data_IF_839092629632
#
_entry.id   IF_839092629632
#
_cell.length_a   1.000
_cell.length_b   1.000
_cell.length_c   1.000
_cell.angle_alpha   90.00
_cell.angle_beta   90.00
_cell.angle_gamma   90.00
#
_symmetry.space_group_name_H-M   'P 1'
#
loop_
_entity.id
_entity.type
_entity.pdbx_description
1 polymer ?
#
# COMPACT_ATOMS: atom_id res chain seq x y z
N UNK A 1 27.44 -0.05 0.21
CA UNK A 1 27.15 0.11 1.58
C UNK A 1 26.99 -1.77 1.84
N UNK A 2 27.69 -2.38 2.38
CA UNK A 2 27.36 -3.96 2.50
C UNK A 2 26.92 -3.74 4.08
N UNK A 3 25.42 -4.25 4.19
CA UNK A 3 24.60 -4.32 5.56
C UNK A 3 25.87 -5.63 5.59
N UNK A 4 25.97 -5.04 7.28
CA UNK A 4 26.57 -6.17 7.78
C UNK A 4 25.23 -7.52 8.19
N UNK A 5 25.21 -8.60 7.49
CA UNK A 5 24.48 -9.84 7.59
C UNK A 5 24.79 -9.87 9.08
N UNK A 6 24.09 -9.99 10.55
CA UNK A 6 24.02 -10.24 11.44
C UNK A 6 23.91 -11.57 11.07
N UNK A 7 25.12 -12.42 11.10
CA UNK A 7 25.34 -13.86 10.98
C UNK A 7 25.39 -14.54 12.07
N UNK A 8 24.90 -14.38 13.08
CA UNK A 8 25.13 -14.39 14.64
C UNK A 8 24.49 -13.58 15.85
N UNK A 9 23.61 -14.19 16.24
CA UNK A 9 23.08 -13.02 17.87
C UNK A 9 24.71 -12.96 18.65
N UNK A 10 24.46 -11.69 19.21
CA UNK A 10 25.90 -11.85 20.24
C UNK A 10 25.90 -13.23 21.00
N UNK A 11 26.91 -13.14 21.51
CA UNK A 11 27.30 -14.09 22.62
C UNK A 11 27.32 -13.97 24.08
N UNK A 12 27.37 -12.87 24.49
CA UNK A 12 27.40 -12.66 25.54
C UNK A 12 27.18 -10.71 25.36
N UNK A 13 26.78 -10.34 26.94
CA UNK A 13 26.54 -9.18 27.10
C UNK A 13 27.45 -8.11 26.70
N UNK A 14 28.86 -8.01 26.40
CA UNK A 14 29.88 -7.07 25.87
C UNK A 14 29.60 -6.96 24.42
N UNK A 15 29.71 -8.34 23.54
CA UNK A 15 29.72 -8.32 22.48
C UNK A 15 28.09 -7.26 22.08
N UNK A 16 27.08 -7.76 22.80
CA UNK A 16 25.89 -7.00 22.35
C UNK A 16 26.07 -5.30 23.01
N UNK A 17 26.93 -4.67 23.75
CA UNK A 17 26.89 -3.85 24.18
C UNK A 17 27.82 -3.35 22.70
N UNK A 18 28.77 -3.94 22.45
CA UNK A 18 29.56 -3.22 21.39
C UNK A 18 28.79 -3.12 19.71
N UNK A 19 27.84 -3.76 19.78
CA UNK A 19 27.10 -3.81 18.17
C UNK A 19 26.16 -2.63 18.66
N UNK A 20 25.89 -2.26 19.63
CA UNK A 20 24.79 -1.33 20.51
C UNK A 20 25.44 0.38 19.97
N UNK A 21 26.40 0.02 20.35
CA UNK A 21 27.72 1.12 20.43
C UNK A 21 27.95 1.41 19.03
N UNK A 22 28.41 0.70 18.22
CA UNK A 22 28.59 0.38 16.94
C UNK A 22 27.60 1.31 16.04
N UNK A 23 26.50 0.47 16.15
CA UNK A 23 24.96 1.16 15.42
C UNK A 23 24.72 2.36 15.90
N UNK A 24 24.86 3.12 16.97
CA UNK A 24 24.24 3.85 17.29
C UNK A 24 25.46 5.18 16.97
N UNK A 25 26.94 4.89 17.18
CA UNK A 25 28.23 6.12 16.44
C UNK A 25 27.67 5.88 14.95
N UNK A 26 27.26 4.84 14.15
CA UNK A 26 26.83 4.93 12.70
C UNK A 26 25.52 5.90 12.71
N UNK A 27 24.69 5.81 12.99
CA UNK A 27 23.54 6.62 13.16
C UNK A 27 23.96 8.16 13.46
N UNK A 28 24.85 8.24 14.62
CA UNK A 28 25.25 9.47 14.88
C UNK A 28 25.82 10.50 13.68
N UNK A 29 26.69 9.61 13.18
CA UNK A 29 27.63 9.88 12.02
C UNK A 29 27.19 10.60 10.45
N UNK A 30 25.87 9.52 10.39
CA UNK A 30 25.32 9.77 9.11
C UNK A 30 24.19 10.09 9.24
N UNK A 31 23.75 10.79 10.42
CA UNK A 31 22.55 12.27 10.57
C UNK A 31 23.11 13.70 10.58
N UNK A 32 24.77 13.59 10.99
CA UNK A 32 25.53 14.79 11.16
C UNK A 32 26.45 14.87 9.64
N UNK A 33 26.55 13.66 9.00
CA UNK A 33 26.91 14.21 7.45
C UNK A 33 25.69 14.36 6.58
N UNK A 34 24.73 14.32 7.18
CA UNK A 34 23.36 14.16 6.23
C UNK A 34 23.31 16.12 6.33
N UNK A 35 23.38 16.60 8.26
CA UNK A 35 22.99 18.09 7.99
C UNK A 35 24.14 18.67 7.68
N UNK A 36 25.36 18.32 7.66
CA UNK A 36 26.93 19.11 7.11
C UNK A 36 26.29 19.30 5.15
N UNK A 37 25.42 17.93 4.77
CA UNK A 37 25.22 17.88 3.37
C UNK A 37 24.37 18.72 3.38
N UNK A 38 23.33 19.00 3.74
CA UNK A 38 22.18 19.78 3.42
C UNK A 38 22.33 21.27 3.91
N UNK A 39 23.21 21.34 4.97
CA UNK A 39 23.45 22.84 5.27
C UNK A 39 24.49 23.52 3.31
N UNK A 40 25.50 22.83 3.25
CA UNK A 40 26.56 22.80 2.08
C UNK A 40 25.57 23.56 0.95
N UNK A 41 24.61 22.40 0.68
CA UNK A 41 23.75 22.50 -0.64
C UNK A 41 23.02 23.82 -0.28
N UNK A 42 22.45 23.75 0.64
CA UNK A 42 21.43 25.45 0.76
C UNK A 42 22.50 26.47 0.43
N UNK A 43 23.65 26.77 1.02
CA UNK A 43 24.63 27.59 1.07
C UNK A 43 25.27 27.86 -0.48
N UNK A 44 25.17 26.86 -1.27
CA UNK A 44 25.47 26.63 -2.96
C UNK A 44 24.45 27.22 -3.55
N UNK A 45 23.50 26.87 -3.04
CA UNK A 45 22.20 27.51 -3.83
C UNK A 45 21.48 29.15 -3.46
N UNK A 46 21.91 29.54 -2.40
CA UNK A 46 21.52 30.68 -1.98
C UNK A 46 20.82 30.44 -1.05
N UNK A 47 19.94 29.72 -0.63
CA UNK A 47 18.66 29.41 -0.11
C UNK A 47 19.20 29.03 1.80
N UNK A 48 17.91 29.42 2.51
CA UNK A 48 18.19 28.84 4.18
C UNK A 48 18.01 27.22 3.97
N UNK A 49 19.06 27.49 5.10
CA UNK A 49 19.04 26.16 5.15
C UNK A 49 17.77 25.38 5.84
N UNK A 50 17.44 24.54 5.10
CA UNK A 50 15.72 23.84 5.69
C UNK A 50 15.85 23.11 7.32
N UNK A 51 17.40 23.05 7.57
CA UNK A 51 17.09 22.05 9.06
C UNK A 51 18.05 22.94 9.78
N UNK A 52 18.27 24.35 10.15
CA UNK A 52 18.90 25.09 10.78
C UNK A 52 17.89 24.79 12.28
N UNK A 53 16.33 24.98 12.02
CA UNK A 53 15.56 25.10 13.56
C UNK A 53 15.64 23.51 14.10
N UNK A 54 16.16 22.41 13.39
CA UNK A 54 15.62 21.00 14.23
C UNK A 54 16.54 20.82 15.35
N UNK A 55 16.43 19.95 15.93
CA UNK A 55 17.07 19.51 17.54
C UNK A 55 18.93 19.23 17.22
N UNK A 56 19.56 19.12 18.45
CA UNK A 56 20.82 18.46 18.00
C UNK A 56 20.47 17.01 17.63
N UNK A 57 21.42 16.75 16.89
CA UNK A 57 21.79 14.81 16.43
C UNK A 57 21.29 14.46 17.36
N UNK A 58 22.13 14.11 18.84
CA UNK A 58 22.12 13.80 19.93
C UNK A 58 20.95 13.28 20.65
N UNK A 59 20.21 14.82 20.40
CA UNK A 59 18.45 14.50 21.24
C UNK A 59 17.73 14.35 20.49
N UNK A 60 17.93 14.07 19.08
CA UNK A 60 16.57 13.61 17.72
C UNK A 60 17.63 12.24 17.82
N UNK A 61 18.57 11.63 17.80
CA UNK A 61 18.55 10.02 18.12
C UNK A 61 18.25 9.53 19.73
N UNK A 62 18.21 10.60 20.98
CA UNK A 62 18.03 9.61 22.65
C UNK A 62 16.26 10.06 22.26
N UNK A 63 15.18 10.57 21.52
CA UNK A 63 13.86 10.82 21.48
C UNK A 63 13.46 9.51 20.33
N UNK A 64 14.32 9.05 19.38
CA UNK A 64 14.05 7.99 18.63
C UNK A 64 14.09 7.02 19.63
N UNK A 65 15.32 6.47 20.10
CA UNK A 65 15.64 5.50 20.95
C UNK A 65 14.08 5.76 22.51
N UNK A 66 14.38 6.44 22.88
CA UNK A 66 12.92 7.05 24.01
C UNK A 66 11.75 5.79 23.30
N UNK A 67 11.73 6.43 22.06
CA UNK A 67 10.46 5.89 21.15
C UNK A 67 10.12 4.15 20.99
N UNK A 68 11.33 4.03 20.53
CA UNK A 68 11.65 2.41 20.02
C UNK A 68 11.32 2.04 21.89
N UNK A 69 11.87 2.32 22.98
CA UNK A 69 12.18 1.60 24.65
C UNK A 69 10.02 1.34 24.27
N UNK A 70 9.31 2.73 24.55
CA UNK A 70 7.90 2.78 24.43
C UNK A 70 7.03 1.82 23.83
N UNK A 71 7.78 1.63 22.34
CA UNK A 71 6.94 0.59 21.85
C UNK A 71 7.14 -0.62 21.82
N UNK A 72 7.89 -0.89 22.33
CA UNK A 72 8.34 -2.32 22.59
C UNK A 72 7.40 -2.34 24.20
N UNK A 73 7.51 -1.36 25.63
CA UNK A 73 7.16 -1.49 26.15
C UNK A 73 5.44 -1.64 26.35
N UNK A 74 4.29 -0.94 25.47
CA UNK A 74 3.61 -1.02 25.17
C UNK A 74 3.07 -1.93 24.22
N UNK A 75 3.91 -3.13 24.21
CA UNK A 75 3.87 -4.33 23.08
C UNK A 75 2.78 -5.52 24.07
N UNK A 76 1.66 -5.60 23.87
CA UNK A 76 0.71 -6.36 24.25
C UNK A 76 0.99 -8.09 23.80
N UNK A 77 0.02 -9.43 24.88
CA UNK A 77 0.26 -10.20 24.71
C UNK A 77 -0.22 -10.61 23.17
N UNK A 78 -1.14 -9.71 22.51
CA UNK A 78 -1.64 -9.98 21.07
C UNK A 78 -1.46 -9.75 20.19
N UNK A 79 -0.23 -8.72 20.31
CA UNK A 79 0.53 -8.13 19.57
C UNK A 79 2.04 -9.32 19.18
N UNK A 80 2.69 -9.64 20.62
CA UNK A 80 3.08 -11.01 20.38
C UNK A 80 2.93 -12.18 19.98
N UNK A 81 1.69 -12.82 19.94
CA UNK A 81 1.09 -14.04 19.67
C UNK A 81 1.17 -14.18 17.63
N UNK A 82 0.22 -12.51 17.56
CA UNK A 82 0.03 -12.04 16.10
C UNK A 82 1.75 -11.85 15.60
N UNK A 83 2.56 -11.64 16.32
CA UNK A 83 3.77 -11.83 15.45
C UNK A 83 5.07 -13.16 15.67
N UNK A 84 4.42 -14.42 16.46
CA UNK A 84 4.91 -15.62 16.15
C UNK A 84 4.03 -16.02 15.15
N UNK A 85 2.66 -16.22 15.39
CA UNK A 85 1.82 -17.08 14.00
C UNK A 85 2.37 -16.31 12.75
N UNK A 86 2.33 -14.92 12.52
CA UNK A 86 2.94 -14.34 10.98
C UNK A 86 4.07 -14.83 10.75
N UNK A 87 5.57 -14.94 11.72
CA UNK A 87 6.44 -16.09 11.42
C UNK A 87 6.56 -17.09 11.22
N UNK A 88 5.55 -18.22 11.81
CA UNK A 88 4.98 -19.65 11.55
C UNK A 88 4.86 -19.25 10.01
N UNK A 89 3.88 -18.48 9.45
CA UNK A 89 2.85 -18.60 8.49
C UNK A 89 3.92 -18.60 7.24
N UNK A 90 4.88 -17.37 7.76
CA UNK A 90 6.05 -16.81 6.06
C UNK A 90 6.93 -18.12 6.29
N UNK A 91 7.32 -19.35 6.95
CA UNK A 91 8.16 -20.28 7.03
C UNK A 91 7.09 -21.11 5.72
N UNK A 92 6.12 -21.22 5.58
CA UNK A 92 5.35 -21.97 4.60
C UNK A 92 5.76 -21.21 3.03
N UNK A 93 5.71 -19.83 3.22
CA UNK A 93 5.83 -18.75 1.51
C UNK A 93 5.62 -17.72 1.71
N UNK A 94 6.42 -16.36 1.33
CA UNK A 94 6.70 -15.59 1.68
C UNK A 94 5.18 -14.65 1.73
N UNK A 95 4.12 -15.15 1.31
CA UNK A 95 2.69 -14.49 0.84
C UNK A 95 1.84 -15.24 1.76
N UNK A 96 2.12 -16.24 2.63
CA UNK A 96 0.96 -16.84 4.18
C UNK A 96 1.65 -16.09 5.13
N UNK A 97 0.66 -15.39 5.48
CA UNK A 97 0.66 -14.58 6.74
C UNK A 97 -0.45 -14.68 7.99
N UNK A 98 -0.49 -14.78 8.62
CA UNK A 98 -1.30 -14.77 10.16
C UNK A 98 -2.01 -13.05 10.23
N UNK A 99 -3.16 -12.90 10.30
CA UNK A 99 -3.68 -11.63 10.75
C UNK A 99 -4.06 -11.41 11.92
N UNK A 100 -3.84 -11.06 12.79
CA UNK A 100 -5.09 -10.84 14.06
C UNK A 100 -6.01 -9.57 13.92
N UNK A 101 -7.00 -9.34 14.09
CA UNK A 101 -8.11 -8.80 14.47
C UNK A 101 -8.22 -7.22 14.01
N UNK A 102 -6.90 -6.45 14.15
CA UNK A 102 -6.57 -5.00 14.05
C UNK A 102 -5.84 -4.94 12.21
N UNK A 103 -5.30 -6.16 12.21
CA UNK A 103 -4.76 -6.56 10.84
C UNK A 103 -5.62 -6.93 9.66
N UNK A 104 -6.47 -7.82 10.01
CA UNK A 104 -7.83 -7.69 9.30
C UNK A 104 -8.42 -7.06 8.69
N UNK A 105 -9.04 -5.76 9.64
CA UNK A 105 -9.43 -4.38 9.20
C UNK A 105 -9.09 -3.90 8.22
N UNK A 106 -7.35 -3.46 8.95
CA UNK A 106 -6.42 -2.65 7.63
C UNK A 106 -6.39 -3.33 6.30
N UNK A 107 -6.17 -4.78 6.70
CA UNK A 107 -6.09 -5.55 5.00
C UNK A 107 -7.51 -5.42 4.23
N UNK A 108 -8.86 -5.64 5.01
CA UNK A 108 -10.07 -4.74 3.83
C UNK A 108 -9.61 -3.39 3.45
N UNK A 109 -9.20 -2.42 4.42
CA UNK A 109 -9.36 -1.32 3.80
C UNK A 109 -8.17 -0.84 2.31
N UNK A 110 -7.05 -1.43 3.11
CA UNK A 110 -6.41 -1.71 1.81
C UNK A 110 -7.13 -2.50 0.10
N UNK A 111 -7.85 -3.27 0.34
CA UNK A 111 -8.10 -3.70 -0.97
C UNK A 111 -9.65 -2.93 -1.11
N UNK A 112 -10.21 -1.80 -0.51
CA UNK A 112 -11.34 -0.57 -0.56
C UNK A 112 -10.40 0.73 -0.66
N UNK A 113 -11.04 1.66 -1.83
CA UNK A 113 -10.28 2.73 -2.32
C UNK A 113 -10.91 3.67 -0.89
N UNK A 114 -11.95 2.93 0.27
CA UNK A 114 -12.99 3.63 1.06
C UNK A 114 -12.34 3.54 2.26
N UNK A 115 -12.55 4.89 3.00
CA UNK A 115 -12.39 4.24 4.59
C UNK A 115 -13.30 5.41 5.28
N UNK A 116 -13.83 4.51 6.52
CA UNK A 116 -14.49 4.89 7.23
C UNK A 116 -13.82 5.94 8.49
N UNK A 117 -14.15 7.19 8.83
CA UNK A 117 -13.38 7.95 9.57
C UNK A 117 -13.73 9.46 9.40
N UNK A 118 -12.73 10.63 10.04
CA UNK A 118 -12.64 11.64 9.47
C UNK A 118 -11.98 12.19 7.95
N UNK A 119 -11.12 11.51 7.46
CA UNK A 119 -10.94 11.98 6.30
C UNK A 119 -9.73 13.24 6.79
N UNK A 120 -8.40 12.60 7.60
CA UNK A 120 -7.19 13.55 7.56
C UNK A 120 -6.05 12.40 7.88
N UNK A 121 -4.46 12.46 7.32
CA UNK A 121 -3.71 11.57 6.90
C UNK A 121 -3.42 12.19 8.27
N UNK A 122 -2.46 11.11 9.08
CA UNK A 122 -1.80 11.35 10.46
C UNK A 122 -0.48 10.58 10.40
N UNK A 123 0.35 11.53 11.30
CA UNK A 123 1.54 11.03 11.56
C UNK A 123 1.90 11.51 12.80
N UNK A 124 3.06 10.41 13.49
CA UNK A 124 3.48 10.76 14.66
C UNK A 124 4.64 11.67 14.55
N UNK A 125 4.67 12.37 15.94
CA UNK A 125 5.84 13.52 15.73
C UNK A 125 6.67 12.83 16.81
N UNK A 126 7.54 13.64 16.98
CA UNK A 126 8.65 13.07 17.84
C UNK A 126 8.75 13.47 19.47
N UNK A 127 7.68 14.66 19.67
CA UNK A 127 7.10 14.73 20.87
C UNK A 127 6.16 13.84 21.26
N UNK A 128 5.67 13.39 20.54
CA UNK A 128 4.79 11.97 20.95
C UNK A 128 3.12 12.14 20.49
N UNK A 129 3.48 13.68 19.86
CA UNK A 129 1.47 14.29 19.52
C UNK A 129 1.61 13.64 18.50
N UNK A 130 0.30 13.65 17.67
CA UNK A 130 -0.49 12.96 16.53
C UNK A 130 -0.68 13.94 15.57
N UNK A 131 0.58 14.38 14.37
CA UNK A 131 0.14 15.80 13.87
C UNK A 131 -0.85 15.28 12.48
N UNK A 132 -1.61 16.43 12.07
CA UNK A 132 -2.28 16.49 10.77
C UNK A 132 -1.43 16.65 9.44
N UNK A 133 -0.74 15.66 8.96
CA UNK A 133 -0.42 15.95 7.38
C UNK A 133 -0.94 16.05 6.33
N UNK A 134 -2.08 15.97 6.69
CA UNK A 134 -2.93 16.21 5.29
C UNK A 134 -4.84 16.03 5.59
N UNK A 135 -5.73 16.73 4.64
CA UNK A 135 -7.19 16.40 4.59
C UNK A 135 -7.40 16.19 3.85
N UNK A 136 -8.11 14.89 3.67
CA UNK A 136 -8.53 14.77 2.55
C UNK A 136 -10.26 15.47 1.98
N UNK A 137 -10.28 16.18 0.87
CA UNK A 137 -10.94 16.87 0.01
C UNK A 137 -12.42 16.12 0.45
N UNK A 138 -13.59 16.90 0.59
CA UNK A 138 -14.67 16.35 0.80
C UNK A 138 -15.36 15.17 1.97
N UNK A 139 -14.17 14.93 3.05
CA UNK A 139 -13.95 14.45 4.32
C UNK A 139 -14.77 15.26 4.90
N UNK A 140 -15.44 14.52 6.54
CA UNK A 140 -15.85 15.09 7.63
C UNK A 140 -14.86 16.51 7.65
N UNK A 141 -13.46 16.05 8.32
CA UNK A 141 -12.34 17.82 8.06
C UNK A 141 -12.55 18.89 7.79
N UNK A 142 -12.41 17.94 6.13
CA UNK A 142 -12.46 19.26 5.44
C UNK A 142 -13.67 19.82 5.47
N UNK A 143 -14.78 18.90 5.99
CA UNK A 143 -16.53 20.10 5.51
C UNK A 143 -16.61 20.62 6.85
N UNK A 144 -16.05 20.38 8.16
CA UNK A 144 -15.91 21.20 9.10
C UNK A 144 -15.46 22.23 9.45
N UNK A 145 -14.42 22.78 8.19
CA UNK A 145 -13.03 23.41 8.48
C UNK A 145 -12.51 23.72 9.30
N UNK A 146 -12.98 22.85 10.69
CA UNK A 146 -11.93 23.41 12.21
C UNK A 146 -10.69 22.50 12.13
N UNK A 147 -10.60 21.76 11.49
CA UNK A 147 -9.12 20.56 11.22
C UNK A 147 -8.29 21.66 10.13
N UNK A 148 -7.09 21.84 10.79
CA UNK A 148 -5.81 22.45 9.35
C UNK A 148 -4.81 21.50 9.63
N UNK A 149 -4.03 21.75 8.40
CA UNK A 149 -2.81 21.28 8.54
C UNK A 149 -2.02 21.37 9.46
N UNK A 150 -0.55 20.65 9.92
CA UNK A 150 -0.20 20.71 11.24
C UNK A 150 -0.89 21.02 12.45
N UNK A 151 -1.82 21.27 12.41
CA UNK A 151 -2.43 20.61 13.76
C UNK A 151 -2.34 19.50 14.75
N UNK A 152 -2.20 19.80 16.14
CA UNK A 152 -2.13 18.79 16.96
C UNK A 152 -2.93 17.36 17.44
N UNK A 153 -3.50 16.28 17.38
CA UNK A 153 -4.14 15.85 18.33
C UNK A 153 -3.53 15.44 19.29
N UNK A 154 -3.79 15.45 20.62
CA UNK A 154 -3.33 15.22 21.73
C UNK A 154 -4.55 14.24 22.58
N UNK A 155 -5.50 14.09 22.26
CA UNK A 155 -6.64 13.22 23.47
C UNK A 155 -7.59 13.22 22.44
N UNK A 156 -8.24 12.07 22.69
CA UNK A 156 -9.71 11.57 21.90
C UNK A 156 -10.66 10.73 22.75
N UNK A 157 -11.83 11.34 22.31
CA UNK A 157 -12.93 10.33 22.93
C UNK A 157 -13.86 9.97 21.55
N UNK A 158 -13.30 8.82 21.58
CA UNK A 158 -14.01 7.79 20.44
C UNK A 158 -15.17 7.64 20.49
N UNK A 159 -16.06 7.54 21.51
CA UNK A 159 -17.06 7.27 21.30
C UNK A 159 -18.32 8.47 21.74
N UNK A 160 -17.70 9.68 21.43
CA UNK A 160 -18.51 11.27 22.31
C UNK A 160 -19.95 10.45 24.04
N UNK A 161 -18.30 10.16 25.22
CA UNK A 161 -18.88 9.85 25.95
C UNK A 161 -18.58 10.83 27.06
N UNK A 162 -18.10 11.72 27.03
CA UNK A 162 -17.10 12.49 27.65
C UNK A 162 -15.88 12.69 28.13
N UNK A 163 -15.28 11.41 28.05
CA UNK A 163 -14.34 10.59 28.17
C UNK A 163 -13.14 10.92 27.63
N UNK A 164 -12.45 11.99 27.68
CA UNK A 164 -11.13 12.15 26.76
C UNK A 164 -10.07 11.30 27.36
N UNK A 165 -9.75 10.29 26.39
CA UNK A 165 -8.47 9.72 26.24
C UNK A 165 -6.93 10.35 25.91
N UNK A 166 -6.02 10.36 26.98
CA UNK A 166 -4.61 11.02 26.61
C UNK A 166 -3.67 10.37 25.46
N UNK A 167 -4.03 10.59 24.03
CA UNK A 167 -2.80 9.90 22.97
C UNK A 167 -1.65 10.19 22.57
N UNK A 168 -0.53 11.14 23.80
CA UNK A 168 0.73 11.61 23.89
C UNK A 168 1.35 10.16 23.88
N UNK A 169 2.22 10.12 23.13
CA UNK A 169 3.26 9.12 22.73
C UNK A 169 2.69 7.67 22.44
N UNK A 170 0.90 7.74 22.37
CA UNK A 170 0.84 6.20 21.80
C UNK A 170 1.08 5.80 20.58
N UNK A 171 1.26 4.41 20.14
CA UNK A 171 1.46 3.89 18.52
C UNK A 171 0.38 4.59 18.13
N UNK A 172 0.64 5.32 16.94
CA UNK A 172 0.00 5.85 15.70
C UNK A 172 -0.77 4.80 15.23
N UNK A 173 -1.03 3.67 15.64
CA UNK A 173 -1.73 2.41 14.85
C UNK A 173 -3.20 2.29 15.83
N UNK A 174 -2.96 2.75 17.19
CA UNK A 174 -3.85 2.18 18.00
C UNK A 174 -4.46 3.92 18.24
N UNK A 175 -4.27 5.19 17.77
CA UNK A 175 -4.53 6.52 17.90
C UNK A 175 -5.79 6.15 16.47
N UNK A 176 -4.74 5.70 14.92
CA UNK A 176 -5.88 5.68 13.78
C UNK A 176 -7.36 4.76 14.13
N UNK A 177 -7.19 3.58 14.94
CA UNK A 177 -7.95 2.44 15.57
C UNK A 177 -9.07 3.50 16.38
N UNK A 178 -8.91 4.36 17.15
CA UNK A 178 -9.63 5.45 17.92
C UNK A 178 -10.37 5.88 17.30
N UNK A 179 -9.76 6.82 16.47
CA UNK A 179 -10.84 7.62 15.54
C UNK A 179 -11.20 6.62 14.52
N UNK A 180 -10.76 5.93 13.73
CA UNK A 180 -11.89 5.05 13.12
C UNK A 180 -12.96 4.55 13.75
N UNK A 181 -14.05 3.79 13.13
CA UNK A 181 -15.69 3.63 14.06
C UNK A 181 -16.39 3.44 12.70
N UNK A 182 -17.67 3.14 13.30
CA UNK A 182 -18.87 3.03 12.42
C UNK A 182 -19.42 4.45 11.67
N UNK A 183 -19.59 4.37 10.30
CA UNK A 183 -20.12 5.57 9.80
C UNK A 183 -21.56 5.91 10.53
N UNK A 184 -21.63 7.44 10.57
CA UNK A 184 -22.44 8.25 11.21
C UNK A 184 -22.10 8.55 12.82
N UNK A 185 -21.04 7.56 13.18
CA UNK A 185 -20.92 7.97 14.63
C UNK A 185 -20.12 9.12 14.97
N UNK A 186 -19.99 9.99 16.21
CA UNK A 186 -19.50 11.17 16.57
C UNK A 186 -18.32 10.86 17.23
N UNK A 187 -16.69 11.38 17.05
CA UNK A 187 -15.91 11.56 17.70
C UNK A 187 -15.33 12.91 18.31
N UNK A 188 -14.74 13.17 19.36
CA UNK A 188 -14.76 14.09 19.66
C UNK A 188 -12.94 13.87 19.65
N UNK A 189 -12.22 15.24 19.24
CA UNK A 189 -10.56 15.22 19.47
C UNK A 189 -10.30 16.55 19.72
N UNK A 190 -9.04 16.79 21.09
CA UNK A 190 -8.40 17.73 21.56
C UNK A 190 -7.45 17.59 21.08
N UNK A 191 -7.35 19.05 20.22
CA UNK A 191 -6.89 19.52 19.23
C UNK A 191 -5.85 20.72 20.00
N UNK A 192 -4.78 20.76 19.29
CA UNK A 192 -3.81 22.36 19.66
C UNK A 192 -3.25 22.82 17.98
N UNK A 193 -3.66 23.65 17.59
CA UNK A 193 -4.06 24.28 16.70
C UNK A 193 -2.36 24.49 16.01
N UNK A 194 -1.78 24.61 15.02
CA UNK A 194 -0.66 24.74 15.03
C UNK A 194 -0.23 26.15 14.84
N UNK A 195 -0.80 27.18 14.83
CA UNK A 195 -0.94 29.04 14.79
C UNK A 195 -1.22 29.07 16.29
N UNK A 196 -1.53 28.73 17.43
CA UNK A 196 -1.74 28.74 18.91
C UNK A 196 -1.62 27.61 19.73
N UNK A 197 -0.44 26.95 19.43
CA UNK A 197 0.45 25.63 20.52
C UNK A 197 -0.29 26.56 21.81
N UNK A 198 -0.49 25.43 22.44
CA UNK A 198 -0.34 25.38 24.19
C UNK A 198 -2.31 25.60 24.70
N UNK A 199 -2.95 26.34 23.20
CA UNK A 199 -4.04 26.59 23.36
C UNK A 199 -5.09 25.27 22.58
N UNK A 200 -5.41 24.01 23.58
CA UNK A 200 -6.35 23.49 22.97
C UNK A 200 -7.43 23.80 22.90
N UNK A 201 -8.07 22.97 22.22
CA UNK A 201 -9.81 22.99 21.57
C UNK A 201 -10.62 21.41 21.05
N UNK A 202 -11.28 21.72 21.51
CA UNK A 202 -12.04 20.14 21.32
C UNK A 202 -13.40 20.65 19.93
N UNK A 203 -12.90 19.62 19.31
CA UNK A 203 -13.79 19.49 17.75
C UNK A 203 -13.79 18.14 17.96
N UNK A 204 -15.80 18.41 17.46
CA UNK A 204 -16.60 17.53 17.44
C UNK A 204 -16.56 16.70 15.61
N UNK A 205 -16.21 16.06 15.26
CA UNK A 205 -17.17 15.35 13.83
C UNK A 205 -17.84 14.01 13.72
N UNK A 206 -18.21 13.89 12.69
CA UNK A 206 -19.20 12.18 12.30
C UNK A 206 -18.41 11.72 11.63
N UNK A 207 -18.18 10.68 11.50
CA UNK A 207 -17.86 9.69 10.88
C UNK A 207 -18.22 9.59 9.44
N UNK A 208 -17.80 9.54 8.99
CA UNK A 208 -18.59 9.39 7.58
C UNK A 208 -17.20 8.33 6.46
N UNK A 209 -17.63 7.68 5.34
CA UNK A 209 -17.04 7.18 4.20
C UNK A 209 -16.45 7.78 3.39
N UNK A 210 -15.16 8.47 3.65
CA UNK A 210 -14.06 9.20 3.04
C UNK A 210 -13.29 8.23 1.81
N UNK A 211 -13.95 8.94 0.68
CA UNK A 211 -13.17 8.15 -0.57
C UNK A 211 -11.46 8.25 -0.81
N UNK A 212 -10.84 7.63 -0.69
CA UNK A 212 -9.04 7.85 -0.85
C UNK A 212 -9.13 7.94 -2.61
N UNK A 213 -9.49 8.89 -3.40
CA UNK A 213 -9.33 9.14 -4.85
C UNK A 213 -8.06 9.07 -5.24
N UNK A 214 -6.92 9.05 -4.52
CA UNK A 214 -5.47 8.71 -5.11
C UNK A 214 -5.70 7.18 -5.09
N UNK A 215 -5.95 6.26 -4.62
CA UNK A 215 -6.29 5.09 -4.79
C UNK A 215 -7.02 4.64 -5.64
N UNK A 216 -7.90 5.48 -6.68
CA UNK A 216 -9.02 5.24 -7.51
C UNK A 216 -8.49 4.97 -8.90
N UNK A 217 -8.63 4.13 -10.07
CA UNK A 217 -8.73 4.54 -11.15
C UNK A 217 -8.66 5.85 -11.55
N UNK A 218 -7.64 6.32 -12.57
CA UNK A 218 -7.28 7.63 -12.59
C UNK A 218 -7.22 7.41 -14.49
N UNK A 219 -7.35 8.85 -15.20
CA UNK A 219 -7.36 8.86 -16.71
C UNK A 219 -7.10 10.09 -17.04
N UNK A 220 -6.42 10.20 -17.85
CA UNK A 220 -6.14 11.94 -18.20
C UNK A 220 -6.02 11.52 -20.16
N UNK A 221 -5.99 12.61 -20.51
CA UNK A 221 -5.69 12.73 -22.15
C UNK A 221 -4.31 13.40 -22.37
N UNK A 222 -3.46 13.26 -23.08
CA UNK A 222 -2.15 13.84 -23.64
C UNK A 222 -2.60 13.99 -25.12
N UNK A 223 -2.41 15.50 -25.53
CA UNK A 223 -2.50 15.76 -26.87
C UNK A 223 -1.02 15.96 -27.03
N UNK A 224 -0.39 15.11 -28.27
CA UNK A 224 1.25 15.00 -28.66
C UNK A 224 1.00 16.15 -29.81
N UNK A 225 1.97 17.35 -29.51
CA UNK A 225 2.27 18.23 -31.02
C UNK A 225 3.03 17.95 -31.84
N UNK A 226 2.62 17.52 -33.20
CA UNK A 226 3.37 17.56 -34.18
C UNK A 226 3.25 15.95 -34.58
N UNK A 227 2.50 14.87 -34.60
CA UNK A 227 2.87 13.13 -34.85
C UNK A 227 2.54 13.74 -36.37
N UNK A 228 2.62 12.54 -36.50
CA UNK A 228 3.29 12.93 -38.14
C UNK A 228 1.90 12.34 -38.96
N UNK A 229 1.63 11.48 -38.16
CA UNK A 229 0.18 10.79 -39.22
C UNK A 229 -1.06 11.29 -38.20
N UNK A 230 -1.21 12.29 -37.76
CA UNK A 230 -2.26 13.09 -37.15
C UNK A 230 -2.99 12.64 -35.98
N UNK A 231 -2.60 11.24 -35.15
CA UNK A 231 -2.81 10.51 -34.00
C UNK A 231 -1.72 11.37 -33.04
N UNK A 232 -2.58 12.30 -32.36
CA UNK A 232 -2.49 13.37 -31.07
C UNK A 232 -3.01 13.09 -29.58
N UNK A 233 -3.95 12.18 -29.64
CA UNK A 233 -4.39 12.38 -28.48
C UNK A 233 -4.65 11.08 -27.96
N UNK A 234 -3.44 10.82 -26.85
CA UNK A 234 -3.35 9.28 -25.95
C UNK A 234 -4.00 9.68 -24.90
N UNK A 235 -4.95 8.16 -24.46
CA UNK A 235 -5.43 8.23 -23.34
C UNK A 235 -4.53 7.71 -22.50
N UNK A 236 -4.37 8.22 -20.90
CA UNK A 236 -3.07 7.43 -19.86
C UNK A 236 -4.46 7.17 -19.12
N UNK A 237 -4.77 6.13 -18.31
CA UNK A 237 -5.48 4.80 -17.62
C UNK A 237 -4.36 4.72 -16.71
N UNK A 238 -4.53 5.38 -14.99
CA UNK A 238 -3.65 4.99 -13.99
C UNK A 238 -4.31 4.25 -13.41
N UNK A 239 -4.05 3.10 -13.01
CA UNK A 239 -4.53 2.34 -11.90
C UNK A 239 -3.41 1.51 -10.79
N UNK A 240 -3.42 2.28 -9.71
CA UNK A 240 -2.75 2.06 -8.18
C UNK A 240 -3.08 0.65 -7.67
N UNK A 241 -4.24 -0.14 -7.99
CA UNK A 241 -4.67 -1.56 -7.08
C UNK A 241 -5.88 -1.87 -7.96
N UNK A 242 -6.08 -3.61 -7.97
CA UNK A 242 -7.14 -3.91 -8.60
C UNK A 242 -7.86 -3.72 -7.37
N UNK A 243 -9.01 -3.05 -7.03
CA UNK A 243 -9.54 -2.95 -5.87
C UNK A 243 -11.26 -3.12 -5.77
N UNK A 244 -11.59 -3.45 -5.09
CA UNK A 244 -12.98 -4.08 -4.98
C UNK A 244 -13.29 -4.03 -3.52
N UNK A 245 -14.66 -3.63 -3.22
CA UNK A 245 -14.94 -4.21 -1.54
C UNK A 245 -15.56 -5.15 -1.35
N UNK A 246 -14.50 -5.72 -0.26
CA UNK A 246 -14.48 -7.11 -0.06
C UNK A 246 -16.08 -7.15 0.83
N UNK A 247 -16.75 -5.92 1.82
CA UNK A 247 -17.80 -5.89 2.57
C UNK A 247 -19.20 -6.08 2.06
N UNK A 248 -18.96 -6.00 0.27
CA UNK A 248 -20.04 -6.20 -0.70
C UNK A 248 -20.98 -4.59 -1.16
N UNK A 249 -19.90 -3.67 -0.78
CA UNK A 249 -20.17 -2.59 -1.24
C UNK A 249 -20.03 -2.56 -2.76
N UNK A 250 -20.34 -1.29 -3.71
CA UNK A 250 -20.65 -1.16 -5.22
C UNK A 250 -19.42 -0.90 -5.76
N UNK A 251 -18.31 -0.59 -4.66
CA UNK A 251 -17.10 0.35 -5.09
C UNK A 251 -15.84 -1.24 -6.02
N UNK A 252 -15.81 -0.77 -7.05
CA UNK A 252 -14.93 -1.98 -8.14
C UNK A 252 -14.02 -1.09 -8.93
N UNK A 253 -12.87 -1.46 -9.44
CA UNK A 253 -12.37 -1.00 -10.31
C UNK A 253 -12.76 -1.29 -11.23
N UNK A 254 -13.23 -2.24 -12.06
CA UNK A 254 -13.34 -2.67 -13.60
C UNK A 254 -14.47 -1.87 -13.93
N UNK A 255 -15.30 -1.55 -12.76
CA UNK A 255 -16.76 -0.65 -12.91
C UNK A 255 -16.07 0.97 -13.45
N UNK A 256 -14.99 1.17 -12.78
CA UNK A 256 -14.74 2.51 -12.75
C UNK A 256 -13.32 2.67 -13.92
N UNK A 257 -12.93 1.52 -14.41
CA UNK A 257 -12.24 1.78 -15.07
C UNK A 257 -12.97 1.41 -16.66
N UNK A 258 -14.21 0.91 -16.51
CA UNK A 258 -15.01 0.24 -17.89
C UNK A 258 -16.13 2.55 -18.06
N UNK A 259 -15.86 2.89 -17.27
CA UNK A 259 -16.51 4.19 -17.52
C UNK A 259 -15.38 5.20 -18.20
N UNK A 260 -14.23 5.19 -17.66
CA UNK A 260 -13.42 5.73 -17.91
C UNK A 260 -12.94 5.54 -19.37
N UNK A 261 -12.82 4.35 -19.70
CA UNK A 261 -12.84 3.91 -21.43
C UNK A 261 -13.75 4.38 -22.02
N UNK A 262 -15.08 4.01 -21.42
CA UNK A 262 -16.33 4.98 -22.06
C UNK A 262 -16.27 6.16 -22.31
N UNK A 263 -15.55 7.22 -21.88
CA UNK A 263 -15.55 8.60 -21.98
C UNK A 263 -14.35 8.76 -22.86
N UNK A 264 -13.08 8.06 -22.88
CA UNK A 264 -11.95 7.89 -23.76
C UNK A 264 -12.13 7.59 -25.55
N UNK A 265 -13.13 6.80 -25.35
CA UNK A 265 -13.62 6.58 -26.72
C UNK A 265 -14.82 7.66 -26.91
N UNK A 266 -15.60 8.39 -26.22
CA UNK A 266 -16.09 9.34 -26.94
C UNK A 266 -15.42 10.92 -27.57
N UNK A 267 -13.39 11.02 -26.13
CA UNK A 267 -13.14 11.72 -26.79
C UNK A 267 -11.64 11.26 -27.84
N UNK A 268 -12.40 10.28 -28.51
CA UNK A 268 -11.92 9.72 -29.50
C UNK A 268 -10.15 9.20 -29.29
N UNK A 269 -9.52 9.02 -28.68
CA UNK A 269 -8.44 8.83 -27.67
C UNK A 269 -7.35 8.28 -29.20
N UNK A 270 -6.47 7.85 -29.64
CA UNK A 270 -6.01 7.64 -30.54
C UNK A 270 -5.44 6.42 -30.54
N UNK A 271 -4.46 6.03 -29.32
CA UNK A 271 -4.00 5.24 -28.60
C UNK A 271 -3.98 5.02 -26.60
N UNK A 272 -3.96 4.62 -25.86
CA UNK A 272 -4.48 3.60 -24.51
C UNK A 272 -3.12 3.17 -24.33
N UNK A 273 -2.34 4.15 -23.05
CA UNK A 273 -1.32 3.63 -21.89
C UNK A 273 -2.06 3.19 -20.65
N UNK A 274 -1.89 2.46 -20.18
CA UNK A 274 -2.33 1.97 -19.05
C UNK A 274 -0.75 1.69 -17.88
N UNK A 275 -0.94 2.19 -17.04
CA UNK A 275 0.00 2.13 -15.84
C UNK A 275 -0.10 1.36 -14.99
N UNK A 276 0.52 0.53 -14.59
CA UNK A 276 0.52 -0.98 -13.79
C UNK A 276 2.12 -0.60 -12.62
N UNK A 277 2.47 0.54 -13.08
CA UNK A 277 3.92 0.71 -11.94
C UNK A 277 3.42 0.46 -10.52
N UNK A 278 4.45 0.19 -10.02
CA UNK A 278 3.61 0.49 -8.41
C UNK A 278 2.51 -0.32 -7.89
N UNK A 279 1.52 -1.28 -8.99
CA UNK A 279 0.35 -1.68 -8.43
C UNK A 279 0.60 -3.36 -7.96
N UNK A 280 0.65 -3.70 -6.55
CA UNK A 280 0.93 -4.65 -6.02
C UNK A 280 -0.38 -5.74 -6.81
N UNK A 281 -1.84 -5.45 -7.18
CA UNK A 281 -2.25 -6.47 -7.67
C UNK A 281 -3.57 -6.25 -7.16
N UNK A 282 -4.34 -6.91 -6.20
CA UNK A 282 -5.55 -7.15 -5.89
C UNK A 282 -6.58 -8.77 -6.50
N UNK A 283 -7.59 -7.75 -7.30
CA UNK A 283 -8.41 -8.69 -6.96
C UNK A 283 -8.68 -9.57 -8.18
N UNK A 284 -8.73 -10.75 -8.04
CA UNK A 284 -8.15 -11.90 -8.88
C UNK A 284 -9.83 -11.52 -10.12
N UNK A 285 -10.97 -11.21 -9.56
CA UNK A 285 -11.94 -11.11 -10.56
C UNK A 285 -12.37 -9.50 -11.30
N UNK A 286 -11.91 -9.24 -10.64
CA UNK A 286 -11.67 -7.14 -11.43
C UNK A 286 -10.60 -7.51 -12.35
N UNK A 287 -9.56 -8.16 -12.51
CA UNK A 287 -8.20 -8.31 -13.42
C UNK A 287 -9.32 -9.15 -15.01
N UNK A 288 -9.88 -10.25 -14.19
CA UNK A 288 -10.82 -11.26 -15.03
C UNK A 288 -11.74 -10.53 -15.70
N UNK A 289 -12.56 -9.43 -15.50
CA UNK A 289 -13.38 -8.38 -16.35
C UNK A 289 -12.73 -7.39 -16.82
N UNK A 290 -11.96 -6.74 -16.22
CA UNK A 290 -10.84 -6.11 -16.97
C UNK A 290 -10.31 -6.40 -18.33
N UNK A 291 -9.52 -7.65 -18.26
CA UNK A 291 -8.44 -7.83 -19.21
C UNK A 291 -9.94 -8.06 -20.68
N UNK A 292 -11.33 -8.82 -20.42
CA UNK A 292 -12.47 -9.02 -21.02
C UNK A 292 -12.49 -7.18 -21.95
N UNK A 293 -11.86 -6.25 -21.38
CA UNK A 293 -12.73 -4.50 -22.27
C UNK A 293 -11.72 -4.78 -23.32
N UNK A 294 -10.47 -5.39 -23.62
CA UNK A 294 -9.48 -5.43 -24.42
C UNK A 294 -9.02 -6.32 -25.24
N UNK A 295 -9.41 -7.44 -24.84
CA UNK A 295 -9.22 -8.55 -25.58
C UNK A 295 -10.66 -9.27 -26.01
N UNK A 296 -11.84 -8.82 -25.42
CA UNK A 296 -13.39 -9.71 -25.85
C UNK A 296 -13.00 -10.83 -25.47
N UNK A 297 -14.02 -11.68 -25.09
CA UNK A 297 -14.11 -13.48 -25.09
C UNK A 297 -13.17 -13.95 -24.84
N UNK A 298 -12.32 -14.76 -24.13
CA UNK A 298 -11.56 -15.64 -23.97
C UNK A 298 -10.68 -16.26 -22.52
N UNK A 299 -9.96 -16.61 -22.37
CA UNK A 299 -9.04 -17.16 -21.41
C UNK A 299 -8.21 -15.97 -20.70
N UNK A 300 -8.36 -15.80 -19.57
CA UNK A 300 -7.27 -14.79 -18.53
C UNK A 300 -6.49 -15.30 -17.97
N UNK A 301 -6.40 -16.12 -17.32
CA UNK A 301 -5.50 -16.66 -16.36
C UNK A 301 -5.99 -18.22 -16.33
N UNK A 302 -4.84 -19.28 -16.29
CA UNK A 302 -5.26 -20.73 -15.79
C UNK A 302 -4.55 -20.88 -14.31
N UNK A 303 -5.47 -21.24 -13.01
CA UNK A 303 -5.30 -21.37 -12.34
C UNK A 303 -5.21 -22.87 -11.35
N UNK A 304 -4.32 -23.53 -10.87
CA UNK A 304 -3.81 -24.80 -10.51
C UNK A 304 -3.80 -24.96 -9.08
N UNK A 305 -5.02 -26.01 -8.18
CA UNK A 305 -5.41 -25.95 -7.00
C UNK A 305 -3.86 -26.76 -6.73
N UNK A 306 -3.85 -27.52 -5.24
CA UNK A 306 -2.69 -28.65 -4.75
C UNK A 306 -3.38 -30.34 -5.34
N UNK A 307 -4.39 -30.12 -5.75
CA UNK A 307 -4.84 -31.33 -6.03
C UNK A 307 -4.19 -32.07 -8.14
N UNK A 308 -4.15 -30.53 -8.72
CA UNK A 308 -3.91 -30.81 -9.94
C UNK A 308 -4.60 -30.21 -10.60
N UNK A 309 -5.82 -30.11 -9.91
CA UNK A 309 -7.27 -29.20 -10.56
C UNK A 309 -6.62 -27.96 -11.53
N UNK A 310 -7.20 -27.71 -12.81
CA UNK A 310 -6.81 -25.96 -13.47
C UNK A 310 -8.34 -25.49 -14.03
N UNK A 311 -8.29 -24.52 -13.62
CA UNK A 311 -9.63 -23.83 -13.33
C UNK A 311 -9.30 -22.82 -14.17
N UNK A 312 -9.76 -22.67 -15.28
CA UNK A 312 -9.54 -21.31 -16.51
C UNK A 312 -10.39 -19.85 -16.14
N UNK A 313 -10.16 -19.00 -15.88
CA UNK A 313 -10.81 -17.97 -15.62
C UNK A 313 -10.91 -17.38 -16.89
N UNK A 314 -12.51 -17.04 -17.84
CA UNK A 314 -12.57 -16.29 -18.72
C UNK A 314 -13.14 -15.16 -18.80
N UNK A 315 -12.87 -14.26 -19.55
CA UNK A 315 -13.83 -13.04 -19.79
C UNK A 315 -14.66 -13.37 -20.85
N UNK A 316 -15.85 -12.80 -20.66
CA UNK A 316 -17.16 -13.35 -21.27
C UNK A 316 -17.36 -11.86 -22.30
N UNK A 317 -16.87 -10.45 -22.66
CA UNK A 317 -17.06 -9.65 -23.12
C UNK A 317 -17.45 -10.11 -24.59
N UNK A 318 -18.26 -9.72 -24.96
CA UNK A 318 -18.88 -10.19 -26.04
C UNK A 318 -18.11 -8.91 -27.46
N UNK A 319 -17.52 -7.69 -27.19
CA UNK A 319 -16.97 -7.30 -28.25
C UNK A 319 -15.59 -6.35 -26.69
N UNK A 320 -14.67 -6.36 -27.71
CA UNK A 320 -13.26 -5.09 -26.80
C UNK A 320 -14.38 -3.60 -26.59
N UNK A 321 -13.93 -3.32 -25.58
CA UNK A 321 -14.82 -1.95 -25.28
C UNK A 321 -13.09 -0.87 -25.71
N UNK A 322 -11.99 -1.08 -25.76
CA UNK A 322 -11.68 -0.44 -26.81
C UNK A 322 -10.24 -0.65 -27.52
N UNK A 323 -10.32 -0.44 -28.92
CA UNK A 323 -10.44 -1.33 -29.93
C UNK A 323 -8.59 -0.86 -30.47
N UNK A 324 -8.26 0.63 -30.16
CA UNK A 324 -7.06 1.28 -30.27
C UNK A 324 -5.64 0.08 -29.91
N UNK A 325 -4.90 0.92 -30.51
CA UNK A 325 -3.41 0.26 -29.68
C UNK A 325 -2.95 0.68 -28.10
N UNK A 326 -2.68 -0.27 -27.41
CA UNK A 326 -2.53 -0.21 -25.72
C UNK A 326 -1.00 -0.52 -25.79
N UNK A 327 -0.25 0.27 -24.90
CA UNK A 327 1.09 0.48 -24.46
C UNK A 327 0.07 -0.07 -22.52
N UNK A 328 1.26 -0.90 -21.88
CA UNK A 328 1.27 -1.31 -20.52
C UNK A 328 2.48 -0.93 -19.82
N UNK A 329 2.42 0.11 -19.05
CA UNK A 329 4.00 0.34 -18.43
C UNK A 329 3.86 -0.32 -17.36
N UNK A 330 4.95 -0.93 -17.22
CA UNK A 330 5.34 -2.03 -15.48
C UNK A 330 6.82 -1.31 -14.67
N UNK A 331 6.66 -1.94 -13.54
CA UNK A 331 8.66 -1.84 -12.91
C UNK A 331 8.30 -3.72 -11.75
N UNK A 332 9.00 -3.26 -11.53
CA UNK A 332 9.41 -4.71 -10.44
C UNK A 332 8.62 -4.65 -8.92
N UNK A 333 7.51 -3.17 -8.79
CA UNK A 333 6.48 -3.33 -7.97
C UNK A 333 4.91 -3.92 -8.30
N UNK A 334 5.01 -4.05 -10.01
CA UNK A 334 3.77 -4.80 -10.58
C UNK A 334 3.93 -6.05 -10.49
N UNK A 335 2.44 -6.44 -9.60
CA UNK A 335 2.57 -7.85 -8.80
C UNK A 335 1.07 -8.62 -9.00
N UNK A 336 1.43 -9.80 -9.35
CA UNK A 336 0.20 -10.55 -8.93
C UNK A 336 -1.09 -9.97 -9.89
N UNK A 337 -2.53 -9.64 -9.80
CA UNK A 337 -3.25 -9.17 -10.47
C UNK A 337 -2.95 -8.36 -11.89
N UNK A 338 -2.04 -7.26 -11.54
CA UNK A 338 -0.73 -6.60 -12.71
C UNK A 338 -0.28 -7.43 -13.37
N UNK A 339 0.16 -8.83 -12.99
CA UNK A 339 0.92 -9.38 -13.83
C UNK A 339 -0.06 -10.01 -14.68
N UNK A 340 -1.14 -10.57 -14.02
CA UNK A 340 -2.17 -11.45 -14.88
C UNK A 340 -2.70 -10.44 -16.10
N UNK A 341 -2.79 -9.12 -15.88
CA UNK A 341 -3.87 -8.18 -17.15
C UNK A 341 -2.41 -8.20 -17.93
N UNK A 342 -1.14 -7.57 -17.84
CA UNK A 342 0.27 -7.76 -18.80
C UNK A 342 0.20 -9.02 -19.37
N UNK A 343 0.53 -9.79 -18.69
CA UNK A 343 0.86 -11.20 -19.41
C UNK A 343 -0.41 -11.57 -20.75
N UNK A 344 -1.54 -11.46 -19.87
CA UNK A 344 -3.08 -11.78 -20.72
C UNK A 344 -2.91 -10.92 -21.91
N UNK A 345 -2.39 -9.39 -21.92
CA UNK A 345 -2.63 -8.98 -23.03
C UNK A 345 -1.38 -8.68 -23.76
N UNK A 346 -0.16 -9.12 -23.53
CA UNK A 346 1.13 -9.68 -23.97
C UNK A 346 0.80 -10.70 -24.93
N UNK A 347 0.47 -12.34 -24.29
CA UNK A 347 0.28 -13.23 -25.16
C UNK A 347 -0.74 -12.90 -26.08
N UNK A 348 -1.90 -12.73 -25.92
CA UNK A 348 -3.02 -11.84 -27.21
C UNK A 348 -2.29 -11.23 -28.19
N UNK A 349 -1.40 -10.97 -28.21
CA UNK A 349 -0.87 -9.82 -29.03
C UNK A 349 -1.31 -8.16 -29.27
N UNK A 350 -2.22 -8.14 -27.53
CA UNK A 350 -3.02 -6.57 -28.10
C UNK A 350 -2.26 -5.95 -26.92
N UNK A 351 -0.94 -5.67 -26.20
CA UNK A 351 -0.31 -4.23 -25.85
C UNK A 351 0.80 -4.94 -25.92
N UNK A 352 1.64 -3.72 -26.18
CA UNK A 352 3.02 -3.92 -25.56
C UNK A 352 3.28 -3.44 -24.63
N UNK A 353 4.73 -4.14 -24.13
CA UNK A 353 4.89 -3.85 -22.16
C UNK A 353 6.08 -3.12 -22.25
N UNK A 354 6.32 -2.21 -21.51
CA UNK A 354 6.97 -1.22 -21.76
C UNK A 354 7.52 -1.14 -19.72
N UNK A 355 8.78 -1.10 -19.71
CA UNK A 355 8.97 -0.72 -18.22
C UNK A 355 10.52 -1.27 -17.64
N UNK A 356 10.52 -1.53 -16.74
CA UNK A 356 11.81 -2.66 -16.01
C UNK A 356 11.78 -3.87 -16.81
N UNK A 357 12.82 -4.23 -16.73
CA UNK A 357 12.83 -6.07 -17.54
C UNK A 357 12.04 -6.72 -17.20
N UNK A 358 11.45 -6.86 -15.79
CA UNK A 358 9.93 -7.98 -15.62
C UNK A 358 9.26 -6.50 -14.53
N UNK A 359 7.98 -7.83 -14.52
CA UNK A 359 7.40 -7.51 -13.10
C UNK A 359 7.85 -8.03 -12.15
N UNK A 360 7.50 -8.18 -10.54
CA UNK A 360 7.72 -8.71 -9.26
C UNK A 360 7.65 -9.94 -10.00
N UNK A 361 7.02 -11.09 -9.74
CA UNK A 361 7.54 -12.35 -10.53
C UNK A 361 6.49 -13.41 -9.38
N UNK A 362 5.51 -12.77 -9.07
CA UNK A 362 4.28 -13.61 -8.16
C UNK A 362 3.09 -14.33 -8.68
N UNK A 363 3.09 -15.36 -8.78
CA UNK A 363 2.31 -16.75 -9.58
C UNK A 363 1.56 -17.08 -8.52
N UNK A 364 1.51 -17.14 -7.17
CA UNK A 364 0.78 -17.57 -6.15
C UNK A 364 -0.74 -16.67 -5.64
N UNK A 365 -1.70 -17.45 -5.52
CA UNK A 365 -3.15 -17.39 -5.09
C UNK A 365 -3.34 -17.26 -3.68
N UNK A 366 -3.52 -16.07 -2.96
CA UNK A 366 -3.88 -16.23 -1.53
C UNK A 366 -5.35 -16.57 -0.76
N UNK A 367 -5.42 -17.51 -0.50
CA UNK A 367 -7.08 -17.24 0.30
C UNK A 367 -7.16 -16.66 1.68
N UNK A 368 -7.97 -15.90 2.04
CA UNK A 368 -7.94 -15.42 3.47
C UNK A 368 -9.55 -16.45 4.16
N UNK A 369 -8.59 -17.38 4.88
CA UNK A 369 -9.09 -18.29 6.06
C UNK A 369 -9.72 -17.65 7.36
N UNK A 370 -10.46 -17.23 7.45
CA UNK A 370 -11.20 -16.87 8.99
C UNK A 370 -10.97 -18.24 10.04
N UNK A 371 -9.84 -18.04 11.14
CA UNK A 371 -9.61 -19.29 12.16
C UNK A 371 -10.69 -19.13 13.30
N UNK A 372 -11.64 -18.43 13.27
CA UNK A 372 -12.81 -18.24 14.13
C UNK A 372 -13.75 -19.24 13.59
N UNK A 373 -13.86 -19.84 12.62
CA UNK A 373 -14.84 -20.94 12.36
C UNK A 373 -14.44 -22.32 12.35
N UNK A 374 -13.12 -22.44 13.03
CA UNK A 374 -12.29 -23.70 13.50
C UNK A 374 -12.39 -23.63 15.23
N UNK A 375 -12.68 -22.37 15.89
CA UNK A 375 -12.65 -22.25 17.03
C UNK A 375 -14.32 -22.21 17.14
N UNK A 376 -15.03 -23.20 17.39
CA UNK A 376 -16.42 -22.99 17.95
C UNK A 376 -16.84 -22.71 18.89
N UNK A 377 -15.96 -23.71 20.16
CA UNK A 377 -16.00 -23.80 21.57
C UNK A 377 -15.69 -22.25 22.01
N UNK A 378 -14.95 -21.56 21.38
CA UNK A 378 -13.81 -20.17 21.90
C UNK A 378 -14.97 -19.20 21.94
N UNK A 379 -14.64 -18.52 22.99
CA UNK A 379 -15.74 -17.22 23.44
C UNK A 379 -15.62 -16.09 22.47
N UNK A 380 -13.93 -15.66 22.45
CA UNK A 380 -13.48 -14.59 21.44
C UNK A 380 -12.94 -14.85 20.04
N UNK A 381 -14.35 -16.28 19.51
CA UNK A 381 -13.52 -16.45 17.89
C UNK A 381 -13.50 -15.25 16.74
N UNK A 382 -14.42 -14.50 16.88
CA UNK A 382 -14.33 -13.11 16.07
C UNK A 382 -12.99 -12.38 16.00
N UNK A 383 -12.27 -12.71 17.22
CA UNK A 383 -11.10 -11.98 17.64
C UNK A 383 -9.79 -12.97 17.19
N UNK A 384 -10.12 -14.26 17.06
CA UNK A 384 -8.80 -15.39 15.98
C UNK A 384 -8.36 -14.85 15.08
N UNK A 385 -8.84 -14.13 14.43
CA UNK A 385 -7.74 -13.40 12.98
C UNK A 385 -7.89 -14.07 12.06
N UNK A 386 -7.33 -13.97 10.81
CA UNK A 386 -7.57 -14.46 9.47
C UNK A 386 -6.07 -15.04 9.11
N UNK A 387 -5.86 -15.87 8.57
CA UNK A 387 -5.11 -16.98 7.65
C UNK A 387 -5.02 -16.28 6.83
N UNK A 388 -4.34 -15.82 6.06
CA UNK A 388 -3.36 -15.24 4.18
C UNK A 388 -3.02 -16.53 3.90
N UNK A 389 -3.78 -17.24 3.28
CA UNK A 389 -2.51 -18.81 3.06
C UNK A 389 -2.78 -19.13 1.04
N UNK A 390 -1.27 -19.75 1.30
CA UNK A 390 -1.39 -19.69 -0.74
C UNK A 390 -1.49 -21.17 -0.24
N UNK A 391 -2.99 -21.01 -1.52
CA UNK A 391 -3.59 -22.43 -1.86
C UNK A 391 -3.23 -22.95 -3.60
N UNK A 392 -2.96 -22.10 -4.29
CA UNK A 392 -3.72 -22.14 -5.39
C UNK A 392 -1.97 -21.12 -6.30
N UNK A 393 -1.23 -21.88 -7.66
CA UNK A 393 -0.65 -21.29 -8.61
C UNK A 393 -1.32 -20.68 -10.01
N UNK A 394 -1.18 -19.54 -10.45
CA UNK A 394 -1.70 -19.15 -11.94
C UNK A 394 -0.60 -19.41 -12.98
N UNK A 395 -1.24 -19.05 -13.68
CA UNK A 395 -0.53 -19.73 -14.88
C UNK A 395 -1.09 -18.65 -15.98
N UNK A 396 0.11 -18.31 -16.95
CA UNK A 396 -0.47 -17.64 -18.23
C UNK A 396 -1.71 -18.16 -19.31
N UNK A 397 -2.14 -17.56 -20.17
CA UNK A 397 -2.90 -18.23 -21.20
C UNK A 397 -1.75 -19.06 -21.81
N UNK A 398 -0.63 -19.24 -22.21
CA UNK A 398 -0.38 -20.31 -23.10
C UNK A 398 0.38 -21.52 -22.10
N UNK A 399 0.25 -21.12 -20.52
CA UNK A 399 0.46 -22.26 -19.94
C UNK A 399 2.02 -21.92 -18.73
N UNK A 400 2.41 -20.96 -19.37
CA UNK A 400 3.76 -20.43 -18.81
C UNK A 400 3.72 -19.66 -17.41
N UNK A 401 4.30 -19.60 -16.02
CA UNK A 401 3.90 -19.21 -15.02
C UNK A 401 4.59 -17.59 -14.88
N UNK A 402 4.64 -16.68 -13.91
CA UNK A 402 5.07 -15.56 -13.80
C UNK A 402 5.70 -15.82 -12.52
N UNK A 403 5.18 -17.15 -11.63
CA UNK A 403 6.30 -17.51 -10.68
C UNK A 403 7.88 -16.78 -10.74
N UNK A 404 8.85 -16.33 -9.95
CA UNK A 404 9.94 -15.89 -9.97
C UNK A 404 10.60 -15.09 -11.11
N UNK A 405 9.28 -15.05 -12.18
CA UNK A 405 10.36 -14.77 -13.60
C UNK A 405 10.19 -13.21 -14.00
N UNK A 406 8.13 -13.14 -13.69
CA UNK A 406 7.60 -12.02 -13.96
C UNK A 406 6.99 -11.70 -15.38
N UNK A 407 6.40 -10.80 -15.49
CA UNK A 407 6.30 -10.70 -17.10
C UNK A 407 7.37 -9.58 -17.79
N UNK A 408 8.01 -10.31 -18.68
CA UNK A 408 8.91 -9.20 -19.12
C UNK A 408 8.37 -8.12 -20.39
N UNK A 409 9.55 -7.03 -20.19
CA UNK A 409 9.07 -6.03 -20.73
C UNK A 409 9.38 -6.62 -22.72
N UNK A 410 8.76 -6.01 -23.81
CA UNK A 410 8.86 -6.11 -24.85
C UNK A 410 9.75 -5.13 -25.54
N UNK A 411 10.13 -3.62 -24.32
CA UNK A 411 10.48 -2.88 -24.54
C UNK A 411 11.15 -2.18 -23.13
N UNK A 412 12.66 -2.66 -22.65
CA UNK A 412 12.82 -2.23 -21.54
C UNK A 412 13.22 -0.11 -21.57
N UNK A 413 12.92 -0.12 -20.18
CA UNK A 413 13.50 1.57 -20.11
C UNK A 413 14.47 1.45 -18.64
N UNK A 414 15.38 2.46 -18.61
CA UNK A 414 16.12 2.39 -17.77
C UNK A 414 15.57 3.33 -16.59
N UNK A 415 15.04 2.47 -15.26
CA UNK A 415 14.45 2.58 -14.44
C UNK A 415 15.40 3.34 -13.04
N UNK A 416 14.45 3.99 -12.04
CA UNK A 416 15.65 3.98 -10.51
C UNK A 416 15.23 2.59 -10.08
N UNK A 417 14.41 2.12 -9.78
CA UNK A 417 14.00 0.70 -9.49
C UNK A 417 15.27 -0.52 -9.99
N UNK A 418 15.70 -0.08 -11.04
CA UNK A 418 16.87 -1.23 -11.58
C UNK A 418 17.68 -1.62 -10.67
N UNK A 419 18.23 -0.36 -9.80
CA UNK A 419 19.30 -0.42 -8.69
C UNK A 419 18.91 -1.36 -7.45
N UNK A 420 17.71 -1.78 -7.32
CA UNK A 420 17.04 -2.30 -5.91
C UNK A 420 17.15 -4.01 -6.81
N UNK A 421 17.60 -4.68 -5.89
CA UNK A 421 17.30 -6.38 -5.51
C UNK A 421 15.36 -5.81 -5.43
N UNK A 422 14.72 -6.44 -6.19
CA UNK A 422 13.00 -6.36 -5.98
C UNK A 422 12.60 -7.46 -6.52
N UNK A 423 11.63 -8.28 -6.36
CA UNK A 423 11.20 -9.73 -7.07
C UNK A 423 10.92 -10.33 -6.15
N UNK A 424 9.93 -11.79 -6.35
CA UNK A 424 9.75 -12.81 -5.45
C UNK A 424 11.21 -13.17 -5.72
N UNK A 425 12.04 -14.08 -6.63
CA UNK A 425 13.24 -14.24 -6.55
C UNK A 425 14.08 -14.21 -5.17
N UNK A 426 14.53 -13.16 -5.01
CA UNK A 426 14.89 -12.59 -3.55
C UNK A 426 14.30 -12.92 -2.26
N UNK A 427 12.92 -13.44 -2.21
CA UNK A 427 12.14 -13.63 -0.79
C UNK A 427 12.72 -15.12 -0.54
N UNK A 428 12.89 -15.15 1.08
CA UNK A 428 12.67 -16.25 1.86
C UNK A 428 11.78 -17.23 1.41
N UNK A 429 12.00 -18.80 1.28
CA UNK A 429 10.98 -19.44 0.93
C UNK A 429 9.88 -19.16 -0.15
N UNK A 430 10.04 -18.38 -1.17
CA UNK A 430 9.71 -18.35 -2.63
C UNK A 430 9.46 -19.47 -2.94
N UNK A 431 8.40 -19.81 -3.67
CA UNK A 431 7.73 -21.26 -4.08
C UNK A 431 8.66 -21.22 -5.79
N UNK A 432 8.87 -22.49 -5.86
CA UNK A 432 9.26 -22.93 -7.00
C UNK A 432 8.64 -22.61 -8.40
N UNK A 433 9.19 -22.34 -9.51
CA UNK A 433 8.22 -22.08 -10.89
C UNK A 433 7.60 -23.07 -11.26
#
# INVERSE_FOLDING_TARGET
>A
RSRRKIDSWPKDEAEMQQVWKDLVEEQLLSETLRRETVARLAKEQNKPDPLANEKPVEEKLLMRYERIQRNIQETDLEDVAETLLSAVALTYDPHTDYMGARQVDRFKISMSPELTGIGALLGGEDDGSTKINGIVVGGPADKSGELKLNDRIVAIDSNNTGEMVDILFMKLDKVVDMIRGSENSQIRLKVEPADAPGQAKIITLTRSKVPLKDELAKAEIIELNGAPDGQNRIGVLSLPSFYADMDGGDRRCAADVKKLLERMNKEKVDGLVIDLRNNGGGSLEEVRLMTGFFTGRGPVVQIKDTRGNVDVKTANNREKLFKGPIVVLINKLSASASEILAAALQDYGRAVIVGDTSTFGKGTVQQPVDIGQYLPYFSARDRAGLLKVTTQKFYRVPGGSTQLKGVESDIQLPTATAAFELGEEILDYAMPY
#
